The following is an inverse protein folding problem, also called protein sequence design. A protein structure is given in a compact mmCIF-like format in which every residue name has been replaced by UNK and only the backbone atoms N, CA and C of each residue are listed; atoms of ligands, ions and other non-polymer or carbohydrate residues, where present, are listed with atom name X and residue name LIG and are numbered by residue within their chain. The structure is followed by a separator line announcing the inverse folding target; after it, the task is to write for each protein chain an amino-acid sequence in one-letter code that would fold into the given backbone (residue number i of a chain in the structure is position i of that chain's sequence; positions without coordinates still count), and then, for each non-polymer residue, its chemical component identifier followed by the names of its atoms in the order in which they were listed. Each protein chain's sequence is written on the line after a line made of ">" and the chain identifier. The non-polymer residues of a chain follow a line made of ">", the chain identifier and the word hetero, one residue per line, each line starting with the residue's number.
data_IF_828905291263
#
_entry.id   IF_828905291263
#
_cell.length_a   1.000
_cell.length_b   1.000
_cell.length_c   1.000
_cell.angle_alpha   90.00
_cell.angle_beta   90.00
_cell.angle_gamma   90.00
#
_symmetry.space_group_name_H-M   'P 1'
#
loop_
_entity.id
_entity.type
_entity.pdbx_description
1 polymer ?
#
# COMPACT_ATOMS: atom_id res chain seq x y z
N UNK A 1 -18.45 -5.03 4.57
CA UNK A 1 -17.63 -4.24 3.84
C UNK A 1 -15.87 -4.28 3.61
N UNK A 2 -15.45 -4.42 2.76
CA UNK A 2 -13.67 -4.45 2.80
C UNK A 2 -12.85 -3.45 3.47
N UNK A 3 -13.27 -2.38 3.89
CA UNK A 3 -12.60 -1.33 4.46
C UNK A 3 -12.89 -1.29 5.50
N UNK A 4 -14.54 -1.88 6.08
CA UNK A 4 -14.75 -2.09 7.86
C UNK A 4 -13.76 -3.46 7.88
N UNK A 5 -14.11 -4.62 7.14
CA UNK A 5 -12.80 -5.70 7.46
C UNK A 5 -11.60 -5.38 7.58
N UNK A 6 -11.32 -4.56 6.78
CA UNK A 6 -9.36 -3.76 6.86
C UNK A 6 -9.57 -3.41 8.24
N UNK A 7 -10.43 -2.37 8.48
CA UNK A 7 -10.17 -1.56 9.80
C UNK A 7 -10.11 -2.35 11.37
N UNK A 8 -11.66 -3.48 11.11
CA UNK A 8 -11.76 -4.38 12.33
C UNK A 8 -10.65 -5.02 12.54
N UNK A 9 -9.77 -5.51 11.68
CA UNK A 9 -8.55 -6.34 11.55
C UNK A 9 -7.67 -6.16 12.21
N UNK A 10 -6.98 -4.10 12.06
CA UNK A 10 -6.55 -3.60 12.32
C UNK A 10 -6.44 -3.34 13.62
N UNK A 11 -7.78 -3.36 14.39
CA UNK A 11 -8.34 -2.98 15.36
C UNK A 11 -7.86 -4.07 16.53
N UNK A 12 -7.87 -5.75 15.75
CA UNK A 12 -8.00 -6.73 16.98
C UNK A 12 -6.46 -7.18 17.09
N UNK A 13 -5.73 -6.49 16.06
CA UNK A 13 -4.36 -6.65 16.27
C UNK A 13 -3.46 -5.57 16.86
N UNK A 14 -4.16 -4.54 17.77
CA UNK A 14 -3.80 -3.24 18.74
C UNK A 14 -3.15 -2.20 17.96
N UNK A 15 -3.55 -2.06 16.24
CA UNK A 15 -3.21 -1.03 15.66
C UNK A 15 -3.34 0.28 16.10
N UNK A 16 -4.78 0.26 17.18
CA UNK A 16 -5.17 1.69 17.50
C UNK A 16 -5.47 1.37 18.67
N UNK A 17 -4.47 0.74 19.72
CA UNK A 17 -4.36 0.86 21.10
C UNK A 17 -3.74 2.34 21.31
N UNK A 18 -2.75 2.89 20.85
CA UNK A 18 -2.60 4.44 20.84
C UNK A 18 -3.13 5.26 19.81
N UNK A 19 -3.48 6.64 20.02
CA UNK A 19 -4.06 7.76 18.91
C UNK A 19 -3.02 8.00 17.70
N UNK A 20 -3.57 7.73 16.89
CA UNK A 20 -2.38 8.01 15.68
C UNK A 20 -2.97 9.73 15.08
N UNK A 21 -1.85 10.23 14.91
CA UNK A 21 -2.12 11.30 14.47
C UNK A 21 -2.51 11.38 12.37
N UNK A 22 -3.09 11.99 11.71
CA UNK A 22 -3.24 11.82 10.55
C UNK A 22 -1.57 12.18 9.91
N UNK A 23 -0.87 12.25 10.40
CA UNK A 23 0.55 13.10 10.00
C UNK A 23 1.01 11.31 10.01
N UNK A 24 0.98 10.81 11.01
CA UNK A 24 1.29 9.16 11.22
C UNK A 24 0.99 8.07 10.61
N UNK A 25 0.03 8.35 10.13
CA UNK A 25 -1.37 7.81 8.78
C UNK A 25 -0.38 7.42 7.49
N UNK A 26 -0.27 9.22 7.30
CA UNK A 26 0.58 9.76 5.69
C UNK A 26 2.17 9.22 5.70
N UNK A 27 2.71 8.62 6.73
CA UNK A 27 4.09 8.70 7.05
C UNK A 27 4.47 7.15 6.86
N UNK A 28 3.05 6.44 7.90
CA UNK A 28 3.34 4.87 7.12
C UNK A 28 3.35 4.68 5.91
N UNK A 29 1.99 4.85 4.86
CA UNK A 29 1.65 4.80 3.94
C UNK A 29 3.25 5.78 2.72
N UNK A 30 4.08 6.73 3.17
CA UNK A 30 5.37 7.21 2.54
C UNK A 30 6.27 5.99 3.09
N UNK A 31 6.14 5.49 3.70
CA UNK A 31 7.16 4.06 4.06
C UNK A 31 6.79 2.82 3.01
N UNK A 32 5.75 2.35 3.01
CA UNK A 32 5.15 1.32 2.04
C UNK A 32 5.41 1.77 0.53
N UNK A 33 5.21 3.08 0.15
CA UNK A 33 5.71 3.37 -0.87
C UNK A 33 7.27 3.11 -1.55
N UNK A 34 7.94 3.38 -0.31
CA UNK A 34 9.49 3.72 -0.24
C UNK A 34 10.12 2.55 -0.44
N UNK A 35 9.07 1.28 0.53
CA UNK A 35 9.86 -0.40 -0.11
C UNK A 35 9.31 -0.60 -0.71
N UNK A 36 8.71 -0.46 -1.55
CA UNK A 36 7.79 -0.90 -2.64
C UNK A 36 9.05 -0.48 -4.12
N UNK A 37 9.81 0.81 -3.29
CA UNK A 37 10.68 1.38 -4.43
C UNK A 37 12.64 0.82 -4.09
N UNK A 38 12.68 0.24 -2.92
CA UNK A 38 13.58 -0.74 -2.71
C UNK A 38 13.47 -2.55 -2.96
N UNK A 39 12.44 -3.10 -3.28
CA UNK A 39 12.12 -3.79 -3.76
C UNK A 39 12.41 -4.00 -5.53
N UNK A 40 12.26 -2.50 -6.02
CA UNK A 40 12.40 -2.39 -7.63
C UNK A 40 13.61 -2.26 -7.54
N UNK A 41 14.42 -1.70 -6.71
CA UNK A 41 15.85 -1.46 -7.53
C UNK A 41 16.46 -2.49 -7.02
N UNK A 42 16.28 -3.12 -5.52
CA UNK A 42 17.46 -4.71 -5.41
C UNK A 42 16.54 -5.33 -6.67
N UNK A 43 15.73 -5.28 -7.69
CA UNK A 43 15.30 -5.99 -9.11
C UNK A 43 15.12 -7.50 -8.36
N UNK A 44 13.99 -7.49 -7.19
CA UNK A 44 13.08 -8.53 -6.84
C UNK A 44 11.35 -8.81 -7.62
N UNK A 45 10.45 -9.61 -7.68
CA UNK A 45 9.63 -10.42 -7.89
C UNK A 45 8.49 -9.18 -7.76
N UNK A 46 7.64 -9.22 -8.60
CA UNK A 46 6.26 -8.36 -7.75
C UNK A 46 5.88 -8.88 -6.56
N UNK A 47 5.81 -10.09 -6.16
CA UNK A 47 5.83 -11.18 -5.09
C UNK A 47 6.85 -12.15 -5.47
N UNK A 48 7.07 -12.29 -4.08
CA UNK A 48 8.35 -13.53 -3.77
C UNK A 48 8.16 -13.70 -2.12
N UNK A 49 8.39 -15.04 -2.10
CA UNK A 49 8.60 -15.43 -0.30
C UNK A 49 9.93 -15.80 0.32
N UNK A 50 9.70 -15.57 1.48
CA UNK A 50 11.12 -15.48 2.35
C UNK A 50 10.80 -17.53 2.84
N UNK A 51 11.96 -18.59 1.89
CA UNK A 51 11.96 -19.47 2.84
C UNK A 51 12.58 -19.81 4.31
N UNK A 52 12.08 -19.87 5.24
CA UNK A 52 12.61 -20.51 6.66
C UNK A 52 13.50 -21.79 6.72
N UNK A 53 12.49 -22.53 5.73
CA UNK A 53 12.83 -23.88 5.53
C UNK A 53 14.45 -24.43 4.57
N UNK A 54 14.59 -23.59 3.80
CA UNK A 54 15.84 -23.92 2.47
C UNK A 54 17.00 -23.25 3.61
N UNK A 55 17.88 -24.10 3.24
CA UNK A 55 19.59 -24.08 3.02
C UNK A 55 20.26 -23.44 4.02
N UNK A 56 19.71 -22.54 4.61
CA UNK A 56 20.06 -21.55 5.73
C UNK A 56 20.87 -20.20 5.40
N UNK A 57 20.63 -19.88 3.94
CA UNK A 57 21.64 -19.18 3.38
C UNK A 57 20.35 -17.71 3.34
N UNK A 58 19.02 -17.42 3.56
CA UNK A 58 18.21 -16.69 3.12
C UNK A 58 17.60 -16.12 1.98
N UNK A 59 18.13 -16.99 1.01
CA UNK A 59 17.90 -16.73 -0.45
C UNK A 59 16.30 -16.95 -0.68
N UNK A 60 15.78 -16.30 -1.34
CA UNK A 60 14.29 -15.80 -1.31
C UNK A 60 14.04 -17.32 -2.38
N UNK A 61 12.84 -17.54 -1.75
CA UNK A 61 12.01 -18.61 -2.82
C UNK A 61 11.27 -18.24 -4.07
N UNK A 62 11.63 -18.48 -4.93
CA UNK A 62 10.94 -18.15 -6.31
C UNK A 62 9.82 -18.88 -6.25
N UNK A 63 8.91 -18.29 -6.60
CA UNK A 63 7.46 -18.87 -6.85
C UNK A 63 7.27 -20.20 -8.11
N UNK A 64 7.98 -19.48 -9.07
CA UNK A 64 7.78 -20.14 -10.31
C UNK A 64 9.07 -21.38 -10.48
N UNK A 65 9.68 -21.52 -8.96
CA UNK A 65 10.75 -22.63 -8.77
C UNK A 65 10.46 -23.75 -7.97
N UNK A 66 9.30 -23.26 -7.40
CA UNK A 66 8.59 -24.93 -6.36
C UNK A 66 8.41 -25.57 -6.04
N UNK A 67 8.17 -26.25 -7.79
CA UNK A 67 8.13 -27.77 -8.20
C UNK A 67 9.69 -27.81 -7.88
N UNK A 68 10.85 -27.55 -8.26
CA UNK A 68 11.85 -27.82 -7.73
C UNK A 68 12.47 -27.98 -6.31
N UNK A 69 11.37 -27.83 -5.57
CA UNK A 69 12.01 -27.58 -3.86
C UNK A 69 12.30 -28.93 -3.44
N UNK A 70 13.12 -29.39 -3.13
CA UNK A 70 13.77 -30.97 -2.66
C UNK A 70 12.94 -31.02 -1.77
N UNK A 71 12.69 -29.85 -0.81
CA UNK A 71 12.40 -30.38 0.93
C UNK A 71 10.58 -30.34 0.89
N UNK A 72 9.65 -30.42 -0.22
CA UNK A 72 8.02 -30.63 -0.03
C UNK A 72 7.91 -30.84 1.43
N UNK A 73 8.09 -31.81 2.25
CA UNK A 73 7.73 -31.63 3.31
C UNK A 73 8.14 -31.22 4.56
N UNK A 74 8.82 -30.54 4.51
CA UNK A 74 9.12 -29.19 5.24
C UNK A 74 8.97 -27.79 5.13
N UNK A 75 8.09 -27.74 3.78
CA UNK A 75 8.78 -26.54 2.94
C UNK A 75 6.91 -25.98 3.98
N UNK A 76 7.52 -24.66 4.62
CA UNK A 76 6.86 -23.74 5.39
C UNK A 76 6.19 -22.55 4.62
N UNK A 77 6.28 -22.97 3.03
CA UNK A 77 5.58 -21.92 2.11
C UNK A 77 4.80 -21.43 2.22
N UNK A 78 3.60 -22.36 3.35
CA UNK A 78 1.64 -21.79 3.41
C UNK A 78 2.39 -20.83 4.64
N UNK A 79 2.86 -20.48 5.24
CA UNK A 79 3.30 -20.01 6.62
C UNK A 79 4.14 -18.51 5.93
N UNK A 80 5.04 -18.39 4.98
CA UNK A 80 6.10 -17.64 4.83
C UNK A 80 5.25 -16.29 4.38
N UNK A 81 5.83 -15.20 5.05
CA UNK A 81 5.13 -13.61 4.58
C UNK A 81 5.20 -13.27 3.26
N UNK A 82 4.75 -13.05 2.52
CA UNK A 82 4.80 -12.58 1.02
C UNK A 82 5.49 -11.26 1.03
N UNK A 83 6.37 -11.26 0.05
CA UNK A 83 7.56 -9.99 -0.11
C UNK A 83 6.78 -9.67 -1.44
N UNK A 84 7.70 -8.14 -1.54
CA UNK A 84 8.16 -7.68 -3.40
C UNK A 84 7.13 -6.48 -3.55
N UNK A 85 7.22 -5.70 -4.42
CA UNK A 85 6.34 -4.63 -4.97
C UNK A 85 5.07 -4.83 -4.48
N UNK A 86 4.26 -5.49 -5.23
CA UNK A 86 3.10 -5.64 -5.01
C UNK A 86 2.52 -5.79 -3.16
N UNK A 87 3.56 -6.18 -2.70
CA UNK A 87 2.79 -6.45 -1.32
C UNK A 87 3.19 -5.53 -0.55
N UNK A 88 3.77 -4.48 -0.75
CA UNK A 88 4.24 -2.96 0.04
C UNK A 88 3.49 -2.01 -0.85
N UNK A 89 2.98 -1.99 -2.13
CA UNK A 89 1.62 -1.33 -2.25
C UNK A 89 0.83 -1.75 -2.16
N UNK A 90 0.12 -2.80 -1.55
CA UNK A 90 -1.14 -3.64 -0.92
C UNK A 90 -0.99 -2.93 0.38
N UNK A 91 0.08 -3.12 1.12
CA UNK A 91 0.20 -2.86 2.38
C UNK A 91 -0.18 -1.09 2.75
N UNK A 92 0.56 -0.18 2.08
CA UNK A 92 0.15 1.33 1.64
C UNK A 92 -1.56 1.33 1.44
N UNK A 93 -2.44 0.61 0.48
CA UNK A 93 -3.58 0.91 0.47
C UNK A 93 -4.45 0.13 1.34
N UNK A 94 -3.82 -1.03 2.08
CA UNK A 94 -4.54 -1.28 3.03
C UNK A 94 -4.52 0.01 4.20
N UNK A 95 -3.24 0.24 4.81
CA UNK A 95 -2.71 1.85 5.41
C UNK A 95 -4.23 2.70 5.18
N UNK A 96 -4.59 3.26 4.20
CA UNK A 96 -5.19 4.50 3.73
C UNK A 96 -6.94 3.37 3.96
N UNK A 97 -7.05 2.52 3.70
CA UNK A 97 -8.35 1.74 3.72
C UNK A 97 -8.65 1.34 5.18
N UNK A 98 -7.85 1.64 5.85
CA UNK A 98 -7.68 1.16 7.06
C UNK A 98 -8.31 2.82 8.55
N UNK A 99 -7.73 3.75 7.52
CA UNK A 99 -8.01 5.20 8.13
C UNK A 99 -9.47 5.45 7.44
N UNK A 100 -9.96 4.78 6.40
CA UNK A 100 -11.25 5.12 5.72
C UNK A 100 -11.97 4.63 6.60
N UNK A 101 -12.17 3.45 7.12
CA UNK A 101 -12.77 2.56 8.28
C UNK A 101 -12.76 3.23 9.47
N UNK A 102 -11.98 3.72 10.20
CA UNK A 102 -11.53 4.97 11.15
C UNK A 102 -12.85 5.60 11.11
N UNK A 103 -12.82 6.71 9.71
CA UNK A 103 -13.39 7.80 9.92
C UNK A 103 -14.62 7.48 9.61
N UNK A 104 -14.87 6.21 8.74
CA UNK A 104 -16.56 5.90 8.58
C UNK A 104 -16.87 6.59 6.95
N UNK A 105 -16.00 6.59 6.23
CA UNK A 105 -15.76 6.50 4.96
C UNK A 105 -16.64 5.79 4.46
N UNK A 106 -17.31 6.32 2.90
CA UNK A 106 -18.36 6.05 1.74
C UNK A 106 -16.71 5.85 0.84
N UNK A 107 -16.06 4.45 0.86
CA UNK A 107 -14.51 4.00 -0.24
C UNK A 107 -14.68 4.00 -0.96
N UNK A 108 -16.29 3.59 -1.67
CA UNK A 108 -16.73 3.43 -3.10
C UNK A 108 -16.96 4.37 -3.51
N UNK A 109 -17.59 5.52 -3.04
CA UNK A 109 -17.89 6.87 -3.64
C UNK A 109 -17.34 7.40 -3.71
N UNK A 110 -15.81 7.64 -2.58
CA UNK A 110 -14.34 8.40 -2.60
C UNK A 110 -13.61 8.19 -3.87
N UNK A 111 -13.56 6.86 -4.17
CA UNK A 111 -13.10 6.46 -5.34
C UNK A 111 -13.48 6.62 -6.63
N UNK A 112 -14.90 6.49 -7.26
CA UNK A 112 -15.68 6.85 -8.20
C UNK A 112 -15.60 8.39 -8.06
N UNK A 113 -15.33 9.22 -7.13
CA UNK A 113 -15.15 10.34 -7.52
C UNK A 113 -14.02 10.85 -7.71
N UNK A 114 -12.68 10.05 -7.09
CA UNK A 114 -11.01 10.36 -7.55
C UNK A 114 -10.76 10.15 -8.70
N UNK A 115 -11.83 9.08 -9.79
CA UNK A 115 -11.76 8.69 -10.78
C UNK A 115 -12.25 9.74 -11.77
N UNK A 116 -13.49 10.18 -11.52
CA UNK A 116 -13.92 11.49 -12.37
C UNK A 116 -13.53 12.74 -12.23
N UNK A 117 -12.32 13.47 -11.00
CA UNK A 117 -12.30 14.43 -10.57
C UNK A 117 -11.38 15.00 -11.07
N UNK A 118 -11.38 16.24 -12.30
CA UNK A 118 -9.98 16.40 -12.54
C UNK A 118 -9.34 17.31 -10.91
N UNK A 119 -8.18 17.12 -10.48
CA UNK A 119 -7.46 17.31 -9.41
C UNK A 119 -6.39 18.60 -9.88
N UNK A 120 -6.76 19.83 -10.13
CA UNK A 120 -5.98 20.74 -10.76
C UNK A 120 -4.30 21.12 -10.39
N UNK A 121 -4.40 20.46 -9.52
CA UNK A 121 -3.24 20.77 -8.16
C UNK A 121 -2.13 19.12 -8.95
N UNK A 122 -2.82 18.23 -8.78
CA UNK A 122 -2.01 17.08 -9.54
C UNK A 122 -2.14 17.18 -11.30
N UNK A 123 -0.53 17.22 -11.85
CA UNK A 123 -0.76 17.26 -13.04
C UNK A 123 -1.67 15.74 -13.58
N UNK A 124 -2.40 16.44 -15.15
CA UNK A 124 -2.81 15.45 -15.59
C UNK A 124 -2.61 13.96 -16.20
N UNK A 125 -1.41 14.31 -16.90
CA UNK A 125 -0.27 13.67 -17.75
C UNK A 125 0.46 12.62 -16.98
N UNK A 126 0.63 11.85 -16.34
CA UNK A 126 1.79 11.22 -15.72
C UNK A 126 2.09 10.39 -17.20
N UNK A 127 2.82 10.21 -17.96
CA UNK A 127 3.04 9.43 -18.91
C UNK A 127 3.95 8.77 -17.78
N UNK A 128 3.71 7.80 -17.19
CA UNK A 128 4.21 7.02 -15.84
C UNK A 128 5.07 5.86 -17.35
N UNK A 129 6.46 6.20 -17.43
CA UNK A 129 7.72 5.90 -17.95
C UNK A 129 8.11 4.57 -17.28
N UNK A 130 7.94 5.20 -15.69
CA UNK A 130 8.68 3.93 -15.06
C UNK A 130 7.91 3.56 -14.04
N UNK A 131 8.16 2.66 -12.95
CA UNK A 131 7.66 1.83 -11.79
C UNK A 131 7.48 3.65 -10.85
N UNK A 132 9.32 3.85 -10.92
CA UNK A 132 9.62 5.05 -10.34
C UNK A 132 9.13 5.86 -10.57
N UNK A 133 8.43 6.80 -11.94
CA UNK A 133 7.52 7.99 -11.90
C UNK A 133 6.42 7.58 -11.12
N UNK A 134 5.22 6.32 -11.03
CA UNK A 134 4.34 6.11 -10.14
C UNK A 134 4.38 6.40 -9.02
N UNK A 135 5.06 5.54 -8.15
CA UNK A 135 6.06 5.59 -7.08
C UNK A 135 5.82 7.21 -6.81
N UNK A 136 6.52 8.38 -7.51
CA UNK A 136 6.72 9.62 -7.15
C UNK A 136 5.44 10.52 -7.36
N UNK A 137 4.61 9.94 -7.81
CA UNK A 137 3.12 10.43 -8.29
C UNK A 137 2.51 10.19 -7.01
N UNK A 138 2.28 9.00 -6.80
CA UNK A 138 1.71 8.11 -5.23
C UNK A 138 2.09 9.09 -3.75
N UNK A 139 3.37 9.28 -3.88
CA UNK A 139 3.71 10.23 -3.04
C UNK A 139 3.51 11.59 -2.79
N UNK A 140 3.23 12.22 -4.27
CA UNK A 140 2.62 13.22 -4.07
C UNK A 140 1.33 13.82 -4.22
N UNK A 141 0.32 12.51 -3.73
CA UNK A 141 -0.88 12.76 -4.12
C UNK A 141 -1.30 12.53 -2.74
N UNK A 142 -0.29 11.80 -1.73
CA UNK A 142 -0.23 11.43 -0.03
C UNK A 142 0.00 13.04 0.55
N UNK A 143 0.80 13.32 -0.01
CA UNK A 143 1.49 14.81 0.21
C UNK A 143 0.47 16.18 0.23
N UNK A 144 0.10 16.03 -0.69
CA UNK A 144 -1.03 16.82 -1.04
C UNK A 144 -2.42 16.66 0.18
N UNK A 145 -2.86 15.53 0.37
CA UNK A 145 -3.50 15.06 1.44
C UNK A 145 -3.24 15.51 2.93
N UNK A 146 -1.82 15.14 3.08
CA UNK A 146 -1.81 15.71 4.40
C UNK A 146 -1.96 17.73 3.88
N UNK A 147 -1.64 18.00 3.21
CA UNK A 147 -1.45 19.69 2.90
C UNK A 147 -2.96 20.15 2.99
N UNK A 148 -3.89 19.37 2.36
CA UNK A 148 -5.63 19.52 2.64
C UNK A 148 -5.83 19.23 3.87
N UNK A 149 -5.49 18.60 4.61
CA UNK A 149 -6.15 18.18 5.78
C UNK A 149 -5.16 19.35 6.65
N UNK A 150 -4.15 19.99 6.64
CA UNK A 150 -3.69 21.18 7.74
C UNK A 150 -4.28 22.28 7.21
N UNK A 151 -5.23 22.08 6.35
CA UNK A 151 -6.45 23.74 6.00
C UNK A 151 -7.90 23.29 6.13
N UNK A 152 -8.12 24.26 6.70
CA UNK A 152 -9.48 24.32 7.46
C UNK A 152 -11.04 23.81 6.24
N UNK A 153 -10.32 23.28 5.22
CA UNK A 153 -11.03 22.73 3.89
C UNK A 153 -11.00 20.82 4.08
N UNK A 154 -10.67 20.84 5.27
CA UNK A 154 -9.82 19.56 5.40
C UNK A 154 -9.80 18.25 5.13
N UNK A 155 -10.86 17.15 5.86
CA UNK A 155 -10.90 15.57 5.31
C UNK A 155 -11.38 14.96 4.31
N UNK A 156 -12.32 15.65 3.82
CA UNK A 156 -12.94 15.20 2.38
C UNK A 156 -12.08 15.27 1.27
N UNK A 157 -11.11 16.64 1.42
CA UNK A 157 -10.10 16.44 0.32
C UNK A 157 -9.05 15.87 0.29
N UNK A 158 -8.35 15.61 1.87
CA UNK A 158 -7.72 14.82 1.88
C UNK A 158 -7.86 13.12 1.52
N UNK A 159 -9.08 12.94 1.80
CA UNK A 159 -9.55 11.79 1.44
C UNK A 159 -9.85 11.71 0.10
N UNK A 160 -10.13 12.59 -1.08
CA UNK A 160 -10.22 12.25 -2.43
C UNK A 160 -8.81 12.39 -2.64
N UNK A 161 -7.39 12.81 -2.27
CA UNK A 161 -6.27 12.70 -2.46
C UNK A 161 -5.75 11.15 -2.61
N UNK A 162 -6.20 10.64 -1.53
CA UNK A 162 -5.69 9.06 -0.96
C UNK A 162 -6.66 8.18 -1.67
N UNK A 163 -8.07 8.17 -1.68
CA UNK A 163 -8.58 7.63 -2.95
C UNK A 163 -8.29 7.55 -4.28
N UNK A 164 -7.33 8.58 -4.68
CA UNK A 164 -6.59 8.59 -6.29
C UNK A 164 -5.55 8.02 -6.35
N UNK A 165 -4.89 7.70 -4.80
CA UNK A 165 -3.89 7.24 -4.97
C UNK A 165 -4.19 5.12 -4.60
N UNK A 166 -5.23 5.06 -4.05
CA UNK A 166 -5.66 3.94 -4.28
C UNK A 166 -6.24 3.40 -5.41
N UNK A 167 -6.95 4.60 -6.09
CA UNK A 167 -7.41 4.01 -7.72
C UNK A 167 -6.64 3.84 -8.75
N UNK A 168 -5.05 4.71 -8.80
CA UNK A 168 -4.23 4.53 -9.43
C UNK A 168 -2.95 3.17 -9.11
N UNK A 169 -2.40 2.86 -7.60
CA UNK A 169 -1.92 1.62 -7.43
C UNK A 169 -3.02 0.40 -7.98
N UNK A 170 -4.15 0.47 -7.96
CA UNK A 170 -4.89 -0.93 -8.51
C UNK A 170 -5.16 -1.17 -10.12
N UNK A 171 -4.51 0.25 -10.99
CA UNK A 171 -4.49 0.09 -12.20
C UNK A 171 -3.45 -0.71 -12.85
#
# INVERSE_FOLDING_TARGET
>A
NFTEEVHQNAVEHGWWDEERSFGDIISLCHSELSEALEEFRAKRGMVWYTCTAGNGDGQPCNPDKWLDCKNEADCTYRSAKPEGIAVELADCVIRILDWFGKEELDTDALILQARTTIMCDVPCRVYAASLGDCIARWHLLLSLAYSCWCRASGSHAAALRMARCVAEIAE
#
